data_IF_192250750002
#
_entry.id   IF_192250750002
#
_cell.length_a   1.000
_cell.length_b   1.000
_cell.length_c   1.000
_cell.angle_alpha   90.00
_cell.angle_beta   90.00
_cell.angle_gamma   90.00
#
_symmetry.space_group_name_H-M   'P 1'
#
loop_
_entity.id
_entity.type
_entity.pdbx_description
1 polymer ?
#
# COMPACT_ATOMS: atom_id res chain seq x y z
N UNK A 1 -6.90 37.20 3.34
CA UNK A 1 -8.11 37.87 3.80
C UNK A 1 -9.03 37.73 3.32
N UNK A 2 -10.19 37.60 4.23
CA UNK A 2 -11.11 36.79 3.99
C UNK A 2 -12.06 38.25 3.33
N UNK A 3 -12.61 38.30 2.02
CA UNK A 3 -13.04 39.86 1.52
C UNK A 3 -14.20 39.45 0.81
N UNK A 4 -15.53 39.99 1.34
CA UNK A 4 -16.91 40.22 0.56
C UNK A 4 -16.89 41.14 0.00
N UNK A 5 -17.26 41.54 -1.29
CA UNK A 5 -17.39 42.84 -2.07
C UNK A 5 -16.10 43.78 -1.23
N UNK A 6 -15.20 43.35 -1.35
CA UNK A 6 -14.00 44.38 -0.82
C UNK A 6 -14.09 44.99 0.36
N UNK A 7 -14.72 44.64 1.16
CA UNK A 7 -14.41 44.93 2.80
C UNK A 7 -14.23 43.57 3.68
N UNK A 8 -13.12 43.44 4.47
CA UNK A 8 -12.90 42.81 5.53
C UNK A 8 -13.78 42.21 6.09
N UNK A 9 -14.26 40.99 6.57
CA UNK A 9 -15.53 40.70 7.23
C UNK A 9 -14.71 40.39 8.69
N UNK A 10 -15.33 40.82 9.72
CA UNK A 10 -14.28 39.98 11.17
C UNK A 10 -13.35 40.82 11.57
N UNK A 11 -12.72 41.00 12.68
CA UNK A 11 -11.25 41.56 13.22
C UNK A 11 -10.46 40.79 12.81
N UNK A 12 -9.43 41.09 12.85
CA UNK A 12 -7.93 39.74 12.53
C UNK A 12 -8.14 38.96 13.69
N UNK A 13 -8.40 38.62 14.90
CA UNK A 13 -8.74 37.71 15.49
C UNK A 13 -10.06 36.81 15.15
N UNK A 14 -10.62 37.15 14.62
CA UNK A 14 -11.65 36.08 13.86
C UNK A 14 -11.35 35.59 12.66
N UNK A 15 -10.51 36.19 11.75
CA UNK A 15 -9.64 36.15 10.13
C UNK A 15 -8.79 34.73 10.74
N UNK A 16 -7.96 34.64 12.00
CA UNK A 16 -7.32 33.97 12.85
C UNK A 16 -8.10 32.59 12.95
N UNK A 17 -9.08 32.82 13.96
CA UNK A 17 -9.84 31.80 14.21
C UNK A 17 -10.33 31.03 13.05
N UNK A 18 -10.82 31.80 11.69
CA UNK A 18 -11.19 30.72 11.06
C UNK A 18 -10.32 29.96 10.22
N UNK A 19 -8.87 30.96 9.84
CA UNK A 19 -7.87 30.33 9.40
C UNK A 19 -7.72 28.96 10.04
N UNK A 20 -7.15 29.16 11.65
CA UNK A 20 -6.75 28.03 12.13
C UNK A 20 -8.03 26.81 12.40
N UNK A 21 -9.37 26.83 12.35
CA UNK A 21 -10.47 26.69 11.87
C UNK A 21 -10.10 25.44 11.21
N UNK A 22 -9.88 26.30 9.97
CA UNK A 22 -9.73 24.80 8.63
C UNK A 22 -8.82 24.41 8.54
N UNK A 23 -7.67 25.11 9.08
CA UNK A 23 -6.03 24.79 8.73
C UNK A 23 -6.05 23.15 9.98
N UNK A 24 -6.33 23.22 10.73
CA UNK A 24 -6.22 21.98 11.97
C UNK A 24 -6.89 20.65 11.55
N UNK A 25 -8.05 20.95 11.19
CA UNK A 25 -8.78 19.81 10.85
C UNK A 25 -7.92 18.99 9.16
N UNK A 26 -7.41 19.73 8.48
CA UNK A 26 -6.96 19.58 7.50
C UNK A 26 -5.39 19.05 7.60
N UNK A 27 -4.83 19.22 8.42
CA UNK A 27 -3.55 19.01 9.06
C UNK A 27 -3.70 17.35 9.75
N UNK A 28 -4.81 16.94 10.38
CA UNK A 28 -5.40 16.17 10.95
C UNK A 28 -5.40 15.10 10.21
N UNK A 29 -6.63 15.71 9.07
CA UNK A 29 -6.74 14.51 8.05
C UNK A 29 -5.35 14.20 6.72
N UNK A 30 -4.55 15.13 6.90
CA UNK A 30 -3.54 14.26 6.20
C UNK A 30 -2.46 13.69 7.29
N UNK A 31 -2.02 13.85 8.47
CA UNK A 31 -1.57 12.85 9.23
C UNK A 31 -2.36 11.41 9.75
N UNK A 32 -4.11 11.45 9.30
CA UNK A 32 -4.01 10.48 9.35
C UNK A 32 -4.14 8.99 7.62
N UNK A 33 -4.10 10.31 6.60
CA UNK A 33 -3.76 9.29 5.55
C UNK A 33 -2.42 9.13 5.47
N UNK A 34 -1.29 9.81 5.88
CA UNK A 34 0.19 9.24 6.01
C UNK A 34 0.43 7.90 7.26
N UNK A 35 -0.78 8.13 8.84
CA UNK A 35 -0.38 6.69 9.24
C UNK A 35 -0.96 5.79 8.82
N UNK A 36 -2.00 5.49 7.58
CA UNK A 36 -2.38 4.65 6.99
C UNK A 36 -1.75 4.22 6.32
N UNK A 37 -0.84 5.20 5.11
CA UNK A 37 0.48 4.82 3.95
C UNK A 37 1.60 4.22 5.40
N UNK A 38 2.07 4.66 6.47
CA UNK A 38 3.15 4.18 7.17
C UNK A 38 2.88 2.43 7.42
N UNK A 39 1.27 2.09 7.72
CA UNK A 39 0.34 0.98 7.99
C UNK A 39 0.96 0.12 6.93
N UNK A 40 0.36 0.69 5.48
CA UNK A 40 0.56 0.32 4.10
C UNK A 40 2.40 -0.52 3.93
N UNK A 41 2.84 0.80 4.33
CA UNK A 41 4.31 0.67 4.19
C UNK A 41 4.93 -0.80 4.86
N UNK A 42 4.76 -0.91 6.58
CA UNK A 42 4.66 -2.02 7.35
C UNK A 42 4.54 -3.43 6.57
N UNK A 43 3.20 -3.29 6.26
CA UNK A 43 2.46 -4.56 5.70
C UNK A 43 3.27 -4.67 4.84
N UNK A 44 3.86 -3.67 3.64
CA UNK A 44 4.37 -4.18 2.30
C UNK A 44 5.81 -5.09 2.61
N UNK A 45 6.60 -4.46 3.41
CA UNK A 45 7.76 -4.67 4.25
C UNK A 45 8.26 -6.62 5.04
N UNK A 46 6.42 -6.87 5.92
CA UNK A 46 6.35 -8.33 5.83
C UNK A 46 6.28 -9.48 4.79
N UNK A 47 5.57 -8.70 3.89
CA UNK A 47 5.45 -9.21 2.57
C UNK A 47 6.80 -10.03 1.66
N UNK A 48 7.29 -8.76 1.60
CA UNK A 48 8.77 -8.86 1.31
C UNK A 48 10.11 -9.81 1.94
N UNK A 49 9.77 -9.49 3.41
CA UNK A 49 10.28 -10.79 4.20
C UNK A 49 10.16 -11.94 3.85
N UNK A 50 8.46 -12.64 3.79
CA UNK A 50 8.53 -13.72 3.48
C UNK A 50 8.39 -14.28 1.78
N UNK A 51 8.51 -13.10 1.18
CA UNK A 51 9.01 -13.37 0.06
C UNK A 51 10.53 -13.92 -0.24
N UNK A 52 11.80 -13.58 0.72
CA UNK A 52 12.96 -13.61 0.81
C UNK A 52 12.83 -14.86 1.28
N UNK A 53 11.97 -15.42 2.65
CA UNK A 53 12.36 -16.34 3.24
C UNK A 53 11.99 -17.75 2.40
N UNK A 54 10.97 -17.45 1.84
CA UNK A 54 10.22 -18.52 0.53
C UNK A 54 11.49 -18.52 -0.13
N UNK A 55 11.72 -17.76 -0.75
CA UNK A 55 12.62 -18.00 -1.56
C UNK A 55 14.22 -18.80 -1.25
N UNK A 56 14.42 -18.11 0.07
CA UNK A 56 15.71 -18.32 0.87
C UNK A 56 15.64 -20.30 1.51
N UNK A 57 14.40 -19.98 1.68
CA UNK A 57 14.00 -21.49 1.96
C UNK A 57 15.28 -22.64 2.26
N UNK A 58 15.05 -23.24 0.88
CA UNK A 58 16.09 -24.36 0.54
C UNK A 58 17.40 -24.65 0.98
N UNK A 59 18.13 -23.21 0.50
CA UNK A 59 19.23 -22.32 0.89
C UNK A 59 19.70 -22.43 2.21
N UNK A 60 18.86 -22.38 2.83
CA UNK A 60 19.06 -22.16 4.82
C UNK A 60 18.56 -23.43 5.33
N UNK A 61 17.82 -24.22 4.67
CA UNK A 61 17.54 -25.53 4.78
C UNK A 61 18.99 -26.39 4.80
N UNK A 62 19.79 -26.11 3.32
CA UNK A 62 20.99 -27.16 3.14
C UNK A 62 21.98 -26.14 4.05
N UNK A 63 22.05 -25.14 4.34
CA UNK A 63 22.91 -24.65 4.94
C UNK A 63 23.28 -25.35 6.86
N UNK A 64 22.20 -25.09 7.02
CA UNK A 64 21.57 -25.48 8.54
C UNK A 64 22.60 -27.23 8.66
N UNK A 65 22.20 -27.86 7.39
CA UNK A 65 22.75 -29.63 7.40
C UNK A 65 24.21 -29.71 7.42
N UNK A 66 24.58 -28.97 6.93
CA UNK A 66 25.81 -29.07 7.17
C UNK A 66 26.68 -28.63 8.28
N UNK A 67 26.23 -27.93 8.86
CA UNK A 67 26.79 -27.29 9.70
C UNK A 67 26.43 -28.83 10.96
N UNK A 68 25.26 -29.14 11.18
CA UNK A 68 24.67 -29.81 11.90
C UNK A 68 25.68 -31.16 12.22
N UNK A 69 26.52 -31.66 10.83
CA UNK A 69 27.25 -33.26 10.93
C UNK A 69 25.98 -34.10 11.42
N UNK A 70 24.49 -34.35 11.13
CA UNK A 70 23.77 -35.08 11.37
C UNK A 70 23.80 -36.48 10.59
N UNK A 71 24.38 -37.63 11.23
CA UNK A 71 24.57 -39.02 11.12
C UNK A 71 23.48 -39.58 10.41
N UNK A 72 21.93 -39.15 10.35
CA UNK A 72 20.41 -39.24 9.77
C UNK A 72 20.47 -38.43 8.68
N UNK A 73 20.79 -38.08 7.64
CA UNK A 73 20.55 -36.75 6.89
C UNK A 73 19.42 -36.32 6.76
N UNK A 74 18.47 -37.22 6.21
CA UNK A 74 17.36 -37.23 5.23
C UNK A 74 16.46 -36.62 6.35
N UNK A 75 15.71 -37.61 7.63
CA UNK A 75 15.29 -37.44 8.92
C UNK A 75 15.37 -35.77 9.12
N UNK A 76 16.27 -35.29 9.30
CA UNK A 76 16.71 -34.21 10.13
C UNK A 76 16.57 -32.98 9.11
N UNK A 77 16.79 -33.55 7.30
CA UNK A 77 16.45 -32.31 6.23
C UNK A 77 14.95 -32.40 6.41
N UNK A 78 14.27 -33.90 6.28
CA UNK A 78 12.54 -33.13 6.55
C UNK A 78 11.87 -32.26 7.40
N UNK A 79 12.57 -32.38 8.65
CA UNK A 79 12.12 -32.22 9.48
C UNK A 79 12.28 -30.35 9.62
N UNK A 80 13.42 -29.99 9.67
CA UNK A 80 13.95 -28.98 9.60
C UNK A 80 13.22 -28.17 8.45
N UNK A 81 13.03 -28.92 7.05
CA UNK A 81 12.45 -28.10 5.94
C UNK A 81 10.89 -28.03 6.25
N UNK A 82 10.09 -29.07 7.20
CA UNK A 82 8.58 -29.20 7.74
C UNK A 82 8.86 -27.86 8.74
N UNK A 83 9.56 -27.51 9.24
CA UNK A 83 9.68 -26.72 10.65
C UNK A 83 9.82 -25.39 9.70
N UNK A 84 10.56 -24.65 8.64
CA UNK A 84 10.45 -23.71 8.15
C UNK A 84 9.26 -24.07 7.53
N UNK A 85 8.63 -24.27 6.26
CA UNK A 85 7.80 -23.98 5.49
C UNK A 85 6.44 -23.83 6.76
N UNK A 86 6.71 -24.36 7.24
CA UNK A 86 5.24 -24.24 8.40
C UNK A 86 5.22 -22.99 9.00
N UNK A 87 6.53 -22.07 9.49
CA UNK A 87 6.45 -21.09 10.01
C UNK A 87 6.47 -20.07 8.80
N UNK A 88 6.67 -20.41 8.14
CA UNK A 88 6.35 -19.34 6.60
C UNK A 88 4.66 -19.36 6.05
N UNK A 89 3.88 -20.54 6.02
CA UNK A 89 2.88 -21.06 6.18
C UNK A 89 1.97 -19.98 7.03
N UNK A 90 2.55 -20.07 7.92
CA UNK A 90 1.49 -19.42 9.14
C UNK A 90 1.91 -18.14 9.26
N UNK A 91 2.84 -17.43 8.85
CA UNK A 91 3.34 -15.72 8.41
C UNK A 91 2.30 -15.18 7.70
N UNK A 92 2.69 -16.08 6.48
CA UNK A 92 1.27 -16.06 4.91
C UNK A 92 -0.11 -16.09 5.53
N UNK A 93 -0.37 -16.85 6.39
CA UNK A 93 -1.89 -16.94 7.35
C UNK A 93 -2.19 -16.02 7.35
N UNK A 94 -1.04 -15.44 8.44
CA UNK A 94 -1.17 -14.17 8.87
C UNK A 94 -1.47 -13.22 8.43
N UNK A 95 -0.38 -12.76 7.69
CA UNK A 95 -0.90 -11.42 6.68
C UNK A 95 -2.38 -11.70 5.90
N UNK A 96 -2.94 -13.09 5.36
CA UNK A 96 -4.16 -13.11 4.36
C UNK A 96 -5.21 -12.93 5.36
N UNK A 97 -4.64 -13.03 6.90
CA UNK A 97 -5.82 -13.02 8.13
C UNK A 97 -6.33 -11.12 8.60
N UNK A 98 -5.24 -10.57 8.25
CA UNK A 98 -4.83 -9.13 8.41
C UNK A 98 -5.58 -8.36 7.04
N UNK A 99 -5.21 -9.23 6.16
CA UNK A 99 -5.50 -7.83 4.89
C UNK A 99 -7.01 -7.60 4.31
N UNK A 100 -8.01 -8.16 4.69
CA UNK A 100 -9.40 -7.80 4.51
C UNK A 100 -9.62 -6.94 5.38
N UNK A 101 -9.15 -6.89 6.98
CA UNK A 101 -9.13 -5.46 7.45
C UNK A 101 -8.63 -4.02 6.89
N UNK A 102 -7.21 -4.56 6.85
CA UNK A 102 -6.32 -3.66 6.14
C UNK A 102 -7.10 -2.81 4.40
N UNK A 103 -7.76 -3.59 3.89
CA UNK A 103 -8.09 -3.21 2.74
C UNK A 103 -9.55 -2.64 3.16
N UNK A 104 -10.37 -2.85 3.94
CA UNK A 104 -11.35 -2.32 4.49
C UNK A 104 -10.97 -0.51 5.38
N UNK A 105 -10.03 -0.19 5.56
CA UNK A 105 -9.18 0.70 6.34
C UNK A 105 -9.10 1.43 5.50
N UNK A 106 -8.07 1.02 4.26
CA UNK A 106 -7.50 1.62 3.14
C UNK A 106 -8.50 1.73 2.19
N UNK A 107 -9.56 1.27 2.14
CA UNK A 107 -10.66 1.93 1.07
C UNK A 107 -11.49 2.62 1.66
N UNK A 108 -11.52 3.06 2.96
CA UNK A 108 -12.77 3.81 3.26
C UNK A 108 -11.58 5.27 3.41
N UNK A 109 -10.02 5.47 3.95
CA UNK A 109 -9.40 6.26 3.97
C UNK A 109 -9.30 7.12 2.44
N UNK A 110 -8.81 6.07 1.58
CA UNK A 110 -9.07 6.24 0.30
C UNK A 110 -9.97 6.74 -0.40
N UNK A 111 -11.37 6.86 -0.01
CA UNK A 111 -12.36 7.37 -0.34
C UNK A 111 -12.54 8.96 0.17
N UNK A 112 -12.36 9.04 1.28
CA UNK A 112 -12.27 10.45 2.37
C UNK A 112 -10.93 11.11 1.46
N UNK A 113 -9.95 10.61 1.21
CA UNK A 113 -8.66 11.29 0.58
C UNK A 113 -9.09 11.71 -0.44
N UNK A 114 -9.97 10.92 -1.62
CA UNK A 114 -10.21 11.13 -3.04
C UNK A 114 -11.20 12.78 -3.17
N UNK A 115 -12.08 12.70 -2.13
CA UNK A 115 -12.87 13.83 -2.08
C UNK A 115 -12.92 15.14 -1.33
N UNK A 116 -12.16 15.10 -0.41
CA UNK A 116 -10.63 15.64 0.32
C UNK A 116 -10.00 16.50 -0.52
N UNK A 117 -9.03 15.71 -1.45
CA UNK A 117 -8.67 16.16 -2.01
C UNK A 117 -8.57 16.64 -3.43
N UNK A 118 -9.38 16.33 -3.99
CA UNK A 118 -10.75 17.09 -4.95
C UNK A 118 -10.59 18.58 -4.82
N UNK A 119 -11.39 18.81 -3.80
CA UNK A 119 -11.83 19.65 -3.63
C UNK A 119 -10.92 20.80 -3.49
N UNK A 120 -9.92 20.41 -1.93
CA UNK A 120 -8.55 21.09 -1.74
C UNK A 120 -7.37 21.71 -2.85
N UNK A 121 -7.75 20.33 -3.68
CA UNK A 121 -6.49 20.96 -4.84
C UNK A 121 -7.22 21.66 -5.98
N UNK A 122 -8.57 21.39 -6.12
CA UNK A 122 -9.69 22.55 -7.33
C UNK A 122 -9.55 23.94 -6.36
N UNK A 123 -9.76 23.43 -5.68
CA UNK A 123 -10.03 25.82 -4.65
C UNK A 123 -8.35 25.99 -4.59
N UNK A 124 -7.72 25.39 -4.51
CA UNK A 124 -5.92 25.71 -4.10
C UNK A 124 -5.51 26.14 -5.62
N UNK A 125 -5.42 25.78 -7.23
CA UNK A 125 -5.50 25.80 -8.25
C UNK A 125 -6.48 26.98 -8.52
N UNK A 126 -7.70 27.03 -8.59
CA UNK A 126 -8.62 28.64 -8.75
C UNK A 126 -7.85 29.91 -8.06
N UNK A 127 -7.92 29.93 -6.65
CA UNK A 127 -7.18 30.86 -6.06
C UNK A 127 -6.35 31.30 -6.34
N UNK A 128 -4.90 30.37 -6.79
CA UNK A 128 -3.69 30.49 -7.07
C UNK A 128 -3.35 31.12 -8.53
N UNK A 129 -4.30 30.42 -9.50
CA UNK A 129 -4.41 31.24 -10.95
C UNK A 129 -5.46 32.72 -10.82
N UNK A 130 -6.17 32.69 -9.96
CA UNK A 130 -6.36 34.35 -10.19
C UNK A 130 -5.93 35.08 -8.93
N UNK A 131 -5.06 35.04 -8.27
CA UNK A 131 -4.51 36.07 -6.85
C UNK A 131 -3.24 36.45 -7.95
N UNK A 132 -4.13 38.43 -7.53
CA UNK A 132 -2.85 39.05 -7.74
C UNK A 132 -1.67 39.45 -7.72
N UNK A 133 -0.97 38.27 -6.58
CA UNK A 133 0.11 38.61 -6.11
C UNK A 133 0.70 37.74 -6.03
N UNK A 134 2.05 37.97 -6.59
CA UNK A 134 2.96 36.49 -6.83
C UNK A 134 3.55 35.65 -5.76
N UNK A 135 3.71 36.43 -4.01
CA UNK A 135 4.07 35.81 -2.96
C UNK A 135 3.38 34.99 -2.47
N UNK A 136 2.05 35.72 -2.11
CA UNK A 136 0.81 34.64 -1.39
C UNK A 136 0.56 33.26 -2.22
N UNK A 137 0.26 33.60 -4.05
CA UNK A 137 0.58 32.44 -5.04
C UNK A 137 1.39 31.23 -4.61
N UNK A 138 2.82 31.57 -4.08
CA UNK A 138 3.71 30.75 -4.23
C UNK A 138 3.55 29.35 -2.71
N UNK A 139 3.02 29.99 -1.78
CA UNK A 139 3.03 29.77 -0.71
C UNK A 139 1.17 28.98 -0.48
N UNK A 140 0.43 29.37 -1.32
CA UNK A 140 -0.66 28.93 -1.35
C UNK A 140 -0.43 27.49 -2.38
N UNK A 141 0.40 27.20 -2.98
CA UNK A 141 0.77 26.48 -3.88
C UNK A 141 1.21 25.43 -3.52
N UNK A 142 2.39 25.42 -2.73
CA UNK A 142 2.78 24.56 -2.37
C UNK A 142 1.77 23.64 -1.27
N UNK A 143 0.90 23.31 -1.06
CA UNK A 143 -0.25 23.02 -0.17
C UNK A 143 -1.56 21.77 -1.47
N UNK A 144 -1.29 22.29 -2.59
CA UNK A 144 -2.31 21.25 -3.64
C UNK A 144 -1.28 20.65 -3.79
N UNK A 145 0.13 20.83 -4.22
CA UNK A 145 1.21 19.48 -4.83
C UNK A 145 1.45 18.71 -3.88
N UNK A 146 1.22 19.38 -2.33
CA UNK A 146 2.08 17.98 -1.43
C UNK A 146 0.56 17.26 -1.14
N UNK A 147 -0.68 17.66 -1.32
CA UNK A 147 -2.17 16.75 -1.86
C UNK A 147 -1.57 16.09 -2.69
N UNK A 148 -1.39 16.03 -3.76
CA UNK A 148 -1.19 15.62 -5.09
C UNK A 148 -0.26 14.38 -4.86
N UNK A 149 1.08 14.71 -4.32
CA UNK A 149 2.08 13.93 -4.11
C UNK A 149 1.82 12.65 -3.25
N UNK A 150 0.52 13.13 -2.07
CA UNK A 150 0.17 11.92 -1.31
C UNK A 150 -0.43 11.02 -1.58
N UNK A 151 -1.37 11.70 -2.26
CA UNK A 151 -2.57 10.68 -3.39
C UNK A 151 -1.31 9.86 -3.89
N UNK A 152 -0.69 10.35 -5.09
CA UNK A 152 0.00 9.48 -5.57
C UNK A 152 0.85 8.52 -5.06
N UNK A 153 1.61 8.57 -3.91
CA UNK A 153 2.37 7.66 -3.00
C UNK A 153 1.61 6.71 -2.69
N UNK A 154 0.22 6.72 -2.06
CA UNK A 154 -0.72 6.01 -1.68
C UNK A 154 -1.37 5.18 -2.70
N UNK A 155 -1.55 5.72 -4.10
CA UNK A 155 -1.84 4.75 -5.45
C UNK A 155 -0.81 3.95 -5.86
N UNK A 156 0.33 4.68 -5.47
CA UNK A 156 1.92 3.64 -6.04
C UNK A 156 2.26 2.79 -4.88
N UNK A 157 1.85 2.75 -3.66
CA UNK A 157 2.23 1.81 -2.72
C UNK A 157 0.83 0.33 -2.82
N UNK A 158 -0.31 0.75 -3.05
CA UNK A 158 -1.38 -0.02 -3.08
C UNK A 158 -0.97 -0.99 -4.18
N UNK A 159 -0.93 -0.53 -5.55
CA UNK A 159 -0.05 -1.01 -6.79
C UNK A 159 1.08 -2.05 -6.32
N UNK A 160 2.03 -1.36 -5.58
CA UNK A 160 3.24 -1.76 -4.98
C UNK A 160 2.93 -3.26 -4.65
N UNK A 161 1.57 -3.12 -3.59
CA UNK A 161 1.54 -4.47 -2.64
C UNK A 161 0.70 -5.48 -3.51
N UNK A 162 0.56 -4.90 -4.86
CA UNK A 162 -0.10 -6.09 -5.43
C UNK A 162 0.71 -6.52 -6.38
N UNK A 163 1.79 -6.22 -7.21
CA UNK A 163 2.96 -6.69 -7.76
C UNK A 163 3.65 -8.02 -6.87
N UNK A 164 4.14 -6.83 -5.49
CA UNK A 164 4.51 -8.10 -4.28
C UNK A 164 4.17 -9.18 -4.57
N UNK A 165 2.75 -8.81 -4.07
CA UNK A 165 1.70 -10.60 -3.51
C UNK A 165 2.12 -11.42 -4.90
N UNK A 166 2.33 -10.95 -6.40
CA UNK A 166 2.54 -11.73 -7.44
C UNK A 166 3.80 -12.18 -7.06
N UNK A 167 5.09 -11.10 -6.92
CA UNK A 167 6.59 -11.49 -6.68
C UNK A 167 6.63 -13.13 -5.45
N UNK A 168 5.51 -13.12 -4.54
CA UNK A 168 5.79 -14.05 -3.91
C UNK A 168 5.75 -15.43 -4.59
N UNK A 169 4.44 -15.15 -5.71
CA UNK A 169 4.44 -16.61 -6.21
C UNK A 169 5.12 -16.81 -6.93
N UNK A 170 6.01 -15.80 -7.88
CA UNK A 170 7.01 -16.16 -9.09
C UNK A 170 8.15 -16.56 -8.28
N UNK A 171 8.62 -15.84 -7.16
CA UNK A 171 10.05 -16.51 -6.61
C UNK A 171 9.66 -17.62 -5.98
N UNK A 172 8.23 -18.14 -5.51
CA UNK A 172 8.31 -19.49 -4.84
C UNK A 172 8.40 -20.78 -6.36
N UNK A 173 8.14 -19.99 -7.34
CA UNK A 173 7.67 -20.97 -8.62
C UNK A 173 9.36 -20.83 -8.93
N UNK A 174 9.99 -20.20 -9.11
CA UNK A 174 11.48 -20.21 -9.40
C UNK A 174 12.12 -20.85 -8.71
N UNK A 175 12.21 -21.17 -7.28
CA UNK A 175 12.37 -22.22 -6.56
C UNK A 175 12.71 -23.36 -7.63
N UNK A 176 13.80 -24.08 -7.24
CA UNK A 176 13.93 -25.30 -7.63
C UNK A 176 13.27 -26.68 -6.81
N UNK A 177 12.39 -26.24 -5.95
CA UNK A 177 11.23 -27.51 -4.92
C UNK A 177 11.00 -28.54 -5.60
N UNK A 178 10.62 -28.58 -6.92
CA UNK A 178 10.43 -29.97 -7.44
C UNK A 178 11.80 -31.11 -7.54
N UNK A 179 12.78 -30.17 -8.01
CA UNK A 179 14.07 -31.09 -7.69
C UNK A 179 14.81 -31.09 -6.17
N UNK A 180 14.33 -30.45 -5.63
CA UNK A 180 15.10 -30.07 -3.82
C UNK A 180 14.35 -31.56 -3.27
N UNK A 181 12.84 -31.26 -3.46
CA UNK A 181 12.55 -32.40 -2.76
C UNK A 181 12.51 -33.92 -2.87
N UNK A 182 13.79 -34.32 -2.52
CA UNK A 182 13.75 -35.91 -3.08
C UNK A 182 13.04 -37.31 -2.41
N UNK A 183 12.32 -37.78 -3.04
CA UNK A 183 10.89 -38.57 -3.24
C UNK A 183 11.72 -39.88 -2.65
N UNK A 184 11.00 -40.19 -1.48
CA UNK A 184 11.61 -41.34 -1.04
C UNK A 184 10.45 -42.26 -0.50
N UNK A 185 10.15 -43.70 -0.21
CA UNK A 185 9.45 -44.28 -0.05
C UNK A 185 8.85 -43.85 1.38
N UNK A 186 9.89 -43.96 2.29
CA UNK A 186 9.58 -43.42 3.64
C UNK A 186 9.29 -42.48 4.22
N UNK A 187 9.62 -41.05 3.50
CA UNK A 187 9.00 -40.36 3.46
C UNK A 187 7.85 -39.40 2.59
N UNK A 188 6.99 -40.88 1.87
CA UNK A 188 5.86 -40.04 1.00
C UNK A 188 4.93 -39.42 1.27
N UNK A 189 4.59 -39.16 2.50
CA UNK A 189 3.66 -38.98 3.93
C UNK A 189 3.90 -36.77 3.46
N UNK A 190 5.05 -36.89 4.16
CA UNK A 190 6.03 -35.83 4.29
C UNK A 190 5.95 -34.89 2.75
N UNK A 191 6.36 -35.57 1.99
CA UNK A 191 6.62 -35.03 0.33
C UNK A 191 5.49 -34.35 0.00
N UNK A 192 4.07 -35.57 0.10
CA UNK A 192 3.03 -34.78 -0.40
C UNK A 192 2.28 -33.66 0.31
N UNK A 193 2.76 -33.31 1.54
CA UNK A 193 1.96 -32.79 2.85
C UNK A 193 3.07 -31.23 2.10
N UNK A 194 4.25 -31.13 2.51
CA UNK A 194 5.02 -30.15 1.58
C UNK A 194 4.59 -29.21 0.00
N UNK A 195 4.65 -30.67 -0.41
CA UNK A 195 4.19 -29.95 -2.22
C UNK A 195 2.87 -29.31 -2.23
N UNK A 196 2.12 -29.96 -1.35
CA UNK A 196 0.62 -29.50 -0.92
C UNK A 196 0.76 -28.26 -0.35
N UNK A 197 1.71 -27.73 0.64
CA UNK A 197 1.74 -26.46 1.03
C UNK A 197 2.51 -25.20 0.17
N UNK A 198 3.39 -25.57 0.03
CA UNK A 198 4.09 -25.13 -1.61
C UNK A 198 2.46 -24.48 -2.48
N UNK A 199 2.24 -25.31 -2.57
CA UNK A 199 1.52 -25.82 -4.44
C UNK A 199 0.08 -24.41 -3.61
N UNK A 200 -0.52 -24.43 -2.16
CA UNK A 200 -1.42 -23.70 -1.82
C UNK A 200 -1.11 -22.09 -1.49
N UNK A 201 0.41 -22.48 -0.90
CA UNK A 201 0.60 -20.61 -1.04
C UNK A 201 1.38 -19.89 -2.58
N UNK A 202 1.69 -21.22 -3.61
CA UNK A 202 1.59 -19.97 -5.07
C UNK A 202 -0.49 -19.79 -5.23
N UNK A 203 -0.64 -21.03 -5.27
CA UNK A 203 -1.82 -20.55 -5.48
C UNK A 203 -2.95 -19.16 -4.62
N UNK A 204 -2.17 -18.54 -4.12
CA UNK A 204 -2.61 -17.79 -2.91
C UNK A 204 -2.30 -16.67 -3.47
N UNK A 205 -0.91 -16.90 -3.53
CA UNK A 205 -0.31 -15.40 -3.83
C UNK A 205 -0.36 -15.03 -5.37
N UNK A 206 -0.88 -16.01 -5.76
CA UNK A 206 -1.70 -15.42 -7.52
C UNK A 206 -2.99 -14.66 -7.51
N UNK A 207 -3.71 -14.81 -6.01
CA UNK A 207 -4.82 -14.18 -6.16
C UNK A 207 -4.91 -12.84 -6.16
N UNK A 208 -5.36 -11.96 -7.17
CA UNK A 208 -5.10 -10.50 -7.01
C UNK A 208 -5.95 -9.89 -5.70
N UNK A 209 -5.03 -9.06 -4.94
CA UNK A 209 -5.22 -8.70 -3.68
C UNK A 209 -5.93 -7.27 -3.93
N UNK A 210 -7.12 -6.70 -4.23
CA UNK A 210 -8.07 -5.70 -4.81
C UNK A 210 -8.63 -4.89 -3.69
N UNK A 211 -7.62 -3.26 -3.47
CA UNK A 211 -8.16 -2.16 -2.74
C UNK A 211 -9.43 -1.52 -3.11
N UNK A 212 -10.05 -1.05 -2.94
CA UNK A 212 -11.34 -0.58 -3.47
C UNK A 212 -11.44 1.03 -3.03
N UNK A 213 -11.92 1.66 -3.88
CA UNK A 213 -12.19 3.26 -3.85
C UNK A 213 -13.49 2.96 -3.51
N UNK A 214 -14.36 3.28 -2.09
CA UNK A 214 -16.19 3.18 -1.74
C UNK A 214 -16.79 1.77 -2.31
N UNK A 215 -16.13 0.78 -2.53
CA UNK A 215 -16.42 -0.92 -3.28
C UNK A 215 -16.79 -0.45 -4.32
N UNK A 216 -16.36 0.57 -5.10
CA UNK A 216 -16.96 0.87 -6.71
C UNK A 216 -15.81 0.53 -7.67
N UNK A 217 -14.39 1.17 -7.95
CA UNK A 217 -13.72 1.28 -7.98
C UNK A 217 -12.13 0.61 -7.40
N UNK A 218 -11.12 0.00 -8.66
CA UNK A 218 -10.07 -0.30 -7.50
C UNK A 218 -8.96 0.82 -7.61
N UNK A 219 -8.35 0.60 -6.46
CA UNK A 219 -7.39 1.75 -6.39
C UNK A 219 -6.23 1.20 -7.24
N UNK A 220 -5.92 2.18 -8.00
CA UNK A 220 -4.40 2.17 -8.74
C UNK A 220 -4.02 3.39 -9.67
N UNK A 221 -2.67 3.45 -9.70
CA UNK A 221 -2.41 4.55 -10.74
C UNK A 221 -3.12 5.15 -11.65
N UNK A 222 -4.42 4.08 -12.36
CA UNK A 222 -4.88 4.60 -13.12
C UNK A 222 -6.36 5.51 -12.50
N UNK A 223 -6.61 5.45 -11.21
CA UNK A 223 -7.46 6.12 -10.49
C UNK A 223 -6.70 7.29 -10.30
N UNK A 224 -5.66 7.75 -10.18
CA UNK A 224 -4.61 9.28 -10.03
C UNK A 224 -5.00 10.06 -11.26
N UNK A 225 -4.58 8.93 -12.38
CA UNK A 225 -4.89 9.72 -13.72
C UNK A 225 -6.11 10.48 -14.07
N UNK A 226 -7.15 9.27 -13.44
CA UNK A 226 -8.50 10.07 -13.63
C UNK A 226 -8.64 11.31 -12.27
N UNK A 227 -8.29 11.43 -11.38
CA UNK A 227 -8.01 12.41 -10.45
C UNK A 227 -7.38 13.65 -10.77
N UNK A 228 -6.20 13.44 -11.33
CA UNK A 228 -5.99 14.62 -12.22
C UNK A 228 -6.64 15.25 -13.32
N UNK A 229 -7.25 14.31 -14.18
CA UNK A 229 -7.94 14.95 -15.42
C UNK A 229 -9.24 15.63 -14.88
N UNK A 230 -9.40 15.04 -14.07
CA UNK A 230 -11.02 15.54 -13.47
C UNK A 230 -10.84 16.88 -12.56
N UNK A 231 -9.80 16.99 -11.61
CA UNK A 231 -9.62 18.20 -11.48
C UNK A 231 -8.98 19.46 -12.39
N UNK A 232 -8.57 18.74 -13.19
CA UNK A 232 -8.17 20.24 -14.29
C UNK A 232 -9.41 20.37 -14.91
N UNK A 233 -10.17 19.72 -15.50
CA UNK A 233 -11.89 19.92 -16.28
C UNK A 233 -12.42 20.74 -15.23
N UNK A 234 -12.04 20.67 -13.89
CA UNK A 234 -13.06 21.24 -12.68
C UNK A 234 -12.50 22.62 -13.02
N UNK A 235 -11.00 22.42 -12.61
CA UNK A 235 -10.30 23.73 -12.45
C UNK A 235 -11.22 24.37 -13.75
N UNK A 236 -10.25 24.09 -15.25
CA UNK A 236 -10.78 24.96 -16.30
C UNK A 236 -12.11 25.60 -16.55
N UNK A 237 -13.17 24.40 -16.13
CA UNK A 237 -14.24 25.04 -16.59
C UNK A 237 -14.98 26.40 -15.47
N UNK A 238 -14.31 26.09 -14.16
CA UNK A 238 -14.46 27.65 -13.05
C UNK A 238 -14.00 28.48 -13.26
N UNK A 239 -12.72 28.52 -14.08
CA UNK A 239 -12.37 29.49 -14.76
C UNK A 239 -12.70 30.23 -15.97
N UNK A 240 -13.76 29.61 -16.84
CA UNK A 240 -14.34 29.69 -18.19
C UNK A 240 -15.82 30.04 -18.25
N UNK A 241 -16.67 29.81 -16.52
CA UNK A 241 -17.31 30.38 -16.50
C UNK A 241 -17.69 31.73 -15.86
N UNK A 242 -16.73 32.65 -15.83
CA UNK A 242 -16.57 34.16 -15.42
C UNK A 242 -14.83 34.55 -15.41
#
# INVERSE_FOLDING_TARGET
>A
MLVIRGEPIGTEFDQFMYVSFLYFPTVGFFMGCSIVNAILVGFMGEMELLASCLGDVFETVQEQLTVQKAHDSTTAYWATLHDQLRECAKRHCEIFTMLPKLQRMASFVFLQHHIFSLGLVTAGCYVTLRGPTLRENVVLSEYPISVVLEYFIFCQLVERLQDMNRSIGNKLYETDWMLQLQYSRKFHREYRSEALTIGLLVMRSQQRIRFTCGSINAVSMEKFTEFINLSYTIVMFLLNIN
#
